data_IF_659614637603
#
_entry.id   IF_659614637603
#
_cell.length_a   1.000
_cell.length_b   1.000
_cell.length_c   1.000
_cell.angle_alpha   90.00
_cell.angle_beta   90.00
_cell.angle_gamma   90.00
#
_symmetry.space_group_name_H-M   'P 1'
#
loop_
_entity.id
_entity.type
_entity.pdbx_description
1 polymer ?
#
# COMPACT_ATOMS: atom_id res chain seq x y z
N UNK A 1 10.44 20.16 -7.55
CA UNK A 1 9.95 19.24 -7.52
C UNK A 1 8.86 18.80 -6.55
N UNK A 2 7.56 18.83 -6.22
CA UNK A 2 6.86 19.06 -5.13
C UNK A 2 6.69 17.79 -4.17
N UNK A 3 6.76 18.93 -2.63
CA UNK A 3 7.58 18.56 -1.33
C UNK A 3 6.41 16.93 -1.15
N UNK A 4 5.22 16.90 -1.81
CA UNK A 4 4.23 15.96 -1.64
C UNK A 4 5.11 14.56 -2.04
N UNK A 5 5.21 14.70 -3.90
CA UNK A 5 5.54 13.45 -4.48
C UNK A 5 6.83 12.71 -3.57
N UNK A 6 7.94 13.33 -3.14
CA UNK A 6 9.19 13.36 -2.51
C UNK A 6 8.81 12.85 -1.33
N UNK A 7 7.73 12.69 -0.31
CA UNK A 7 7.08 12.58 0.86
C UNK A 7 6.42 11.14 0.67
N UNK A 8 5.60 11.46 -0.39
CA UNK A 8 5.08 9.60 -0.77
C UNK A 8 6.18 8.81 -1.53
N UNK A 9 7.17 9.17 -2.22
CA UNK A 9 8.45 8.57 -2.47
C UNK A 9 9.22 7.97 -1.33
N UNK A 10 9.34 8.41 0.13
CA UNK A 10 9.91 8.41 0.97
C UNK A 10 9.21 7.02 1.96
N UNK A 11 7.62 7.02 2.35
CA UNK A 11 7.20 6.34 2.57
C UNK A 11 7.04 5.12 1.78
N UNK A 12 6.99 5.29 0.54
CA UNK A 12 6.76 4.31 -0.36
C UNK A 12 8.12 3.03 -0.03
N UNK A 13 9.18 3.99 0.00
CA UNK A 13 10.83 3.08 0.30
C UNK A 13 10.97 2.43 1.57
N UNK A 14 10.06 2.59 2.53
CA UNK A 14 9.62 1.99 4.21
C UNK A 14 9.29 1.06 4.04
N UNK A 15 8.08 1.69 3.41
CA UNK A 15 6.28 0.26 3.27
C UNK A 15 6.93 -0.57 2.72
N UNK A 16 7.40 -0.32 1.04
CA UNK A 16 7.04 -1.46 0.24
C UNK A 16 7.87 -2.99 0.94
N UNK A 17 8.85 -2.49 0.91
CA UNK A 17 9.89 -3.78 1.55
C UNK A 17 9.49 -4.46 2.74
N UNK A 18 8.54 -3.91 3.40
CA UNK A 18 7.95 -4.70 4.52
C UNK A 18 6.42 -5.02 4.12
N UNK A 19 6.01 -5.11 2.35
CA UNK A 19 4.63 -5.96 1.99
C UNK A 19 4.72 -6.81 1.27
N UNK A 20 3.83 -7.91 1.47
CA UNK A 20 3.77 -9.23 0.94
C UNK A 20 3.70 -8.58 -0.43
N UNK A 21 4.23 -9.75 -1.71
CA UNK A 21 3.97 -8.96 -3.20
C UNK A 21 2.35 -8.53 -3.64
N UNK A 22 1.80 -9.86 -3.00
CA UNK A 22 0.08 -9.61 -3.32
C UNK A 22 -0.20 -7.96 -2.80
N UNK A 23 0.19 -7.82 -1.34
CA UNK A 23 -0.19 -6.39 -1.08
C UNK A 23 -0.05 -5.68 -1.92
N UNK A 24 1.03 -5.35 -2.45
CA UNK A 24 1.85 -4.34 -3.30
C UNK A 24 0.84 -4.29 -4.45
N UNK A 25 0.58 -5.49 -5.33
CA UNK A 25 -0.19 -5.25 -6.24
C UNK A 25 -1.44 -5.14 -6.33
N UNK A 26 -2.09 -5.63 -5.09
CA UNK A 26 -3.40 -4.90 -4.41
C UNK A 26 -3.47 -3.41 -4.28
N UNK A 27 -2.46 -2.95 -4.17
CA UNK A 27 -2.46 -1.50 -3.42
C UNK A 27 -2.38 -0.63 -5.15
N UNK A 28 -1.60 -1.41 -6.00
CA UNK A 28 -1.21 -0.44 -6.99
C UNK A 28 -2.48 -0.78 -8.26
N UNK A 29 -3.63 -1.54 -7.87
CA UNK A 29 -4.67 -1.87 -8.43
C UNK A 29 -5.75 -1.03 -8.10
N UNK A 30 -5.81 -0.82 -6.79
CA UNK A 30 -7.20 -0.59 -5.66
C UNK A 30 -6.31 1.51 -6.40
N UNK A 31 -5.43 2.18 -5.75
CA UNK A 31 -5.20 3.43 -6.00
C UNK A 31 -4.46 4.20 -7.18
N UNK A 32 -3.65 3.10 -7.58
CA UNK A 32 -3.02 3.61 -9.39
C UNK A 32 -3.88 3.17 -10.48
N UNK A 33 -4.66 2.19 -10.36
CA UNK A 33 -5.87 1.96 -11.05
C UNK A 33 -6.93 2.26 -11.16
N UNK A 34 -7.70 2.36 -9.87
CA UNK A 34 -8.88 2.79 -9.58
C UNK A 34 -10.12 1.83 -8.98
N UNK A 35 -9.26 0.03 -9.20
CA UNK A 35 -10.34 -0.80 -9.62
C UNK A 35 -10.85 -0.92 -8.39
N UNK A 36 -12.13 -1.59 -7.99
CA UNK A 36 -13.45 -1.73 -7.49
C UNK A 36 -12.64 -3.52 -7.08
N UNK A 37 -12.75 -3.53 -5.62
CA UNK A 37 -12.07 -4.82 -4.68
C UNK A 37 -12.47 -6.09 -5.12
N UNK A 38 -14.04 -6.03 -5.91
CA UNK A 38 -14.75 -7.31 -6.94
C UNK A 38 -14.07 -7.48 -7.99
N UNK A 39 -13.33 -6.64 -9.17
CA UNK A 39 -12.21 -6.39 -10.06
C UNK A 39 -11.25 -7.25 -9.94
N UNK A 40 -10.16 -6.63 -8.84
CA UNK A 40 -9.17 -7.26 -8.04
C UNK A 40 -9.06 -8.71 -7.84
N UNK A 41 -10.56 -9.03 -6.91
CA UNK A 41 -10.30 -10.42 -6.47
C UNK A 41 -10.84 -11.15 -8.05
N UNK A 42 -11.52 -11.10 -9.14
CA UNK A 42 -11.52 -11.23 -10.10
C UNK A 42 -10.46 -11.71 -10.71
N UNK A 43 -9.53 -10.40 -11.18
CA UNK A 43 -8.57 -10.76 -11.95
C UNK A 43 -7.66 -11.83 -11.54
N UNK A 44 -7.25 -11.51 -10.10
CA UNK A 44 -6.24 -12.22 -9.13
C UNK A 44 -6.31 -13.50 -8.95
N UNK A 45 -8.07 -14.14 -8.83
CA UNK A 45 -8.66 -15.26 -8.75
C UNK A 45 -8.14 -15.44 -6.61
N UNK A 46 -8.26 -14.46 -6.35
CA UNK A 46 -8.41 -14.50 -4.52
C UNK A 46 -9.87 -14.16 -4.03
N UNK A 47 -10.08 -14.83 -2.96
CA UNK A 47 -11.49 -14.14 -2.13
C UNK A 47 -11.10 -12.90 -1.92
N UNK A 48 -12.61 -12.19 -1.47
CA UNK A 48 -12.84 -11.01 -0.85
C UNK A 48 -11.81 -11.10 0.56
N UNK A 49 -11.56 -11.90 1.60
CA UNK A 49 -11.11 -12.11 2.35
C UNK A 49 -9.45 -12.07 2.70
N UNK A 50 -8.95 -12.65 1.39
CA UNK A 50 -7.35 -12.42 0.98
C UNK A 50 -6.78 -11.43 0.72
N UNK A 51 -8.09 -10.69 -0.62
CA UNK A 51 -7.79 -9.32 -0.91
C UNK A 51 -8.04 -8.27 0.59
N UNK A 52 -8.62 -8.41 1.56
CA UNK A 52 -9.19 -7.39 2.05
C UNK A 52 -7.95 -7.66 3.83
N UNK A 53 -7.18 -8.86 3.30
CA UNK A 53 -6.52 -9.08 4.77
C UNK A 53 -4.99 -8.44 4.00
N UNK A 54 -4.45 -8.50 2.87
CA UNK A 54 -3.73 -7.86 2.32
C UNK A 54 -3.64 -6.50 1.62
N UNK A 55 -4.62 -6.16 1.99
CA UNK A 55 -5.13 -4.41 1.94
C UNK A 55 -4.75 -3.96 2.89
N UNK A 56 -5.04 -4.51 4.07
CA UNK A 56 -5.16 -4.33 5.64
C UNK A 56 -3.16 -4.40 5.67
N UNK A 57 -3.06 -5.45 5.58
CA UNK A 57 -0.88 -5.49 5.48
C UNK A 57 -0.53 -4.13 4.83
N UNK A 58 -1.17 -4.09 3.68
CA UNK A 58 -0.44 -2.72 3.19
C UNK A 58 -0.68 -1.45 4.04
N UNK A 59 -2.10 -1.40 4.45
CA UNK A 59 -2.24 0.15 4.81
C UNK A 59 -1.49 0.32 6.25
N UNK A 60 -1.59 -0.89 6.80
CA UNK A 60 -0.63 -1.10 8.13
C UNK A 60 0.64 -0.62 8.05
N UNK A 61 1.25 -1.06 7.12
CA UNK A 61 2.89 -0.96 6.62
C UNK A 61 2.99 0.69 6.02
N UNK A 62 2.14 1.01 5.90
CA UNK A 62 2.29 2.56 5.18
C UNK A 62 1.68 3.82 6.47
N UNK A 63 1.13 3.72 7.30
CA UNK A 63 0.88 3.95 8.57
C UNK A 63 2.56 4.00 9.49
N UNK A 64 2.83 2.77 9.75
CA UNK A 64 3.94 2.63 10.21
C UNK A 64 5.01 3.05 9.43
N UNK A 65 5.46 3.70 8.56
CA UNK A 65 6.27 4.57 7.52
C UNK A 65 6.57 5.77 7.73
N UNK A 66 4.74 6.10 7.51
CA UNK A 66 4.78 7.35 7.88
C UNK A 66 4.87 7.96 9.92
N UNK A 67 4.36 7.11 10.69
CA UNK A 67 5.06 7.38 11.56
C UNK A 67 6.71 7.41 12.08
N UNK A 68 7.24 6.27 11.54
CA UNK A 68 8.82 6.88 11.17
C UNK A 68 9.34 7.89 11.18
N UNK A 69 8.84 8.21 9.64
CA UNK A 69 9.11 9.48 9.26
C UNK A 69 9.23 10.91 10.32
N UNK A 70 8.14 10.75 10.57
CA UNK A 70 7.62 11.84 11.74
C UNK A 70 8.55 11.58 13.09
N UNK A 71 8.79 10.28 13.81
CA UNK A 71 9.53 10.25 14.82
C UNK A 71 10.88 10.91 14.16
N UNK A 72 11.58 10.70 12.79
CA UNK A 72 12.77 11.31 12.40
C UNK A 72 13.22 12.90 11.96
N UNK A 73 11.79 13.52 12.59
CA UNK A 73 11.50 14.78 12.77
C UNK A 73 11.53 16.09 13.68
N UNK A 74 11.42 14.96 14.71
CA UNK A 74 11.26 15.78 15.88
C UNK A 74 13.07 15.06 17.20
#
# INVERSE_FOLDING_TARGET
MDRDHERGRQIWMIAAPRMTRLAVIILRLRVGRGWSTQRICRRLHISRRTCRRHMGIAVRQIALAVAQLEKKKG
#
